data_IF_039124466622
#
_entry.id   IF_039124466622
#
_cell.length_a   1.000
_cell.length_b   1.000
_cell.length_c   1.000
_cell.angle_alpha   90.00
_cell.angle_beta   90.00
_cell.angle_gamma   90.00
#
_symmetry.space_group_name_H-M   'P 1'
#
loop_
_entity.id
_entity.type
_entity.pdbx_description
1 polymer ?
#
# COMPACT_ATOMS: atom_id res chain seq x y z
N UNK A 1 -12.34 -10.20 -1.14
CA UNK A 1 -11.44 -10.62 -2.00
C UNK A 1 -10.75 -12.18 -2.22
N UNK A 2 -11.65 -13.47 -1.71
CA UNK A 2 -11.47 -14.82 -1.50
C UNK A 2 -11.62 -14.98 -2.92
N UNK A 3 -12.43 -14.72 -3.88
CA UNK A 3 -13.12 -15.65 -5.35
C UNK A 3 -11.46 -15.41 -5.88
N UNK A 4 -11.19 -13.60 -5.55
CA UNK A 4 -10.26 -13.39 -6.84
C UNK A 4 -8.67 -13.99 -6.20
N UNK A 5 -8.38 -13.83 -5.02
CA UNK A 5 -7.12 -14.84 -4.86
C UNK A 5 -7.51 -16.49 -5.16
N UNK A 6 -8.24 -17.21 -5.21
CA UNK A 6 -7.96 -18.47 -5.49
C UNK A 6 -8.50 -18.47 -7.08
N UNK A 7 -8.75 -18.31 -7.90
CA UNK A 7 -8.62 -17.86 -9.13
C UNK A 7 -7.42 -17.53 -10.07
N UNK A 8 -6.46 -16.61 -9.01
CA UNK A 8 -5.45 -15.51 -9.81
C UNK A 8 -4.54 -16.35 -10.09
N UNK A 9 -3.88 -17.89 -10.17
CA UNK A 9 -3.32 -18.54 -10.48
C UNK A 9 -3.79 -18.76 -11.76
N UNK A 10 -4.88 -19.35 -11.77
CA UNK A 10 -5.14 -19.93 -13.30
C UNK A 10 -5.59 -18.75 -14.46
N UNK A 11 -5.24 -17.67 -13.69
CA UNK A 11 -5.69 -16.65 -14.46
C UNK A 11 -4.18 -15.86 -15.65
N UNK A 12 -3.14 -16.84 -15.02
CA UNK A 12 -1.44 -17.25 -15.68
C UNK A 12 -1.31 -14.78 -15.92
N UNK A 13 -1.42 -14.09 -14.46
CA UNK A 13 -1.08 -12.88 -14.60
C UNK A 13 0.63 -12.30 -14.02
N UNK A 14 1.36 -12.95 -14.06
CA UNK A 14 2.14 -12.90 -13.19
C UNK A 14 3.46 -12.80 -14.34
N UNK A 15 4.16 -11.49 -14.45
CA UNK A 15 5.07 -11.09 -15.14
C UNK A 15 6.20 -10.58 -14.63
N UNK A 16 7.30 -11.15 -14.72
CA UNK A 16 8.61 -10.37 -13.73
C UNK A 16 9.04 -11.21 -13.06
N UNK A 17 8.67 -10.09 -11.91
CA UNK A 17 8.57 -10.71 -9.89
C UNK A 17 7.52 -11.43 -9.89
N UNK A 18 7.58 -12.88 -8.96
CA UNK A 18 6.84 -13.28 -8.23
C UNK A 18 6.11 -12.46 -7.78
N UNK A 19 4.46 -11.41 -7.58
CA UNK A 19 3.80 -10.81 -7.01
C UNK A 19 2.39 -11.22 -7.31
N UNK A 20 1.65 -10.82 -5.95
CA UNK A 20 0.20 -10.69 -6.34
C UNK A 20 -0.33 -9.57 -5.57
N UNK A 21 -1.50 -8.97 -6.22
CA UNK A 21 -2.57 -8.01 -5.61
C UNK A 21 -3.72 -8.56 -4.83
N UNK A 22 -4.33 -7.99 -4.14
CA UNK A 22 -5.61 -8.52 -3.72
C UNK A 22 -5.75 -6.75 -3.01
N UNK A 23 -7.10 -6.60 -3.07
CA UNK A 23 -7.96 -5.26 -2.01
C UNK A 23 -7.96 -6.23 -0.21
N UNK A 24 -7.18 -5.30 0.54
CA UNK A 24 -8.62 -5.45 2.38
C UNK A 24 -8.43 -4.37 2.85
N UNK A 25 -9.33 -4.48 3.74
CA UNK A 25 -9.08 -3.27 4.26
C UNK A 25 -7.60 -3.36 5.51
N UNK A 26 -7.62 -2.28 6.59
CA UNK A 26 -6.97 -2.50 7.86
C UNK A 26 -6.90 -3.68 8.44
N UNK A 27 -7.24 -4.02 8.84
CA UNK A 27 -7.26 -5.46 9.51
C UNK A 27 -6.51 -6.32 8.81
N UNK A 28 -7.57 -6.43 7.26
CA UNK A 28 -6.96 -7.34 6.91
C UNK A 28 -5.84 -7.27 6.67
N UNK A 29 -5.10 -6.44 5.80
CA UNK A 29 -3.63 -5.74 5.69
C UNK A 29 -2.44 -6.02 6.47
N UNK A 30 -3.23 -5.68 8.17
CA UNK A 30 -1.88 -6.11 9.41
C UNK A 30 -2.29 -7.52 9.01
N UNK A 31 -3.39 -8.08 9.55
CA UNK A 31 -2.90 -9.93 9.52
C UNK A 31 -2.62 -10.48 8.66
N UNK A 32 -2.50 -10.15 7.53
CA UNK A 32 -1.76 -10.79 5.66
C UNK A 32 -0.20 -10.15 6.33
N UNK A 33 0.05 -9.26 6.79
CA UNK A 33 1.84 -8.84 6.47
C UNK A 33 2.21 -9.10 7.76
N UNK A 34 1.61 -9.44 8.98
CA UNK A 34 2.38 -10.38 10.62
C UNK A 34 2.33 -11.84 9.87
N UNK A 35 1.19 -12.01 9.04
CA UNK A 35 1.74 -13.70 8.44
C UNK A 35 2.79 -13.69 7.59
N UNK A 36 2.42 -12.96 7.00
CA UNK A 36 4.06 -13.23 5.69
C UNK A 36 4.84 -12.89 6.50
N UNK A 37 5.47 -12.16 7.57
CA UNK A 37 6.37 -11.75 8.11
C UNK A 37 6.69 -12.99 9.16
N UNK A 38 5.64 -13.83 9.85
CA UNK A 38 6.38 -14.81 10.61
C UNK A 38 6.49 -16.25 9.40
N UNK A 39 5.98 -15.96 8.19
CA UNK A 39 6.79 -17.00 7.92
C UNK A 39 7.88 -16.78 7.04
N UNK A 40 8.30 -15.51 6.92
CA UNK A 40 9.86 -15.22 6.60
C UNK A 40 10.78 -15.74 8.28
N UNK A 41 10.38 -15.13 9.24
CA UNK A 41 10.83 -15.45 10.24
C UNK A 41 11.00 -17.20 10.47
N UNK A 42 10.38 -17.86 10.38
CA UNK A 42 10.46 -19.09 9.97
C UNK A 42 10.69 -20.18 8.84
N UNK A 43 11.80 -19.24 8.32
CA UNK A 43 11.94 -19.67 7.15
C UNK A 43 11.44 -20.63 6.20
N UNK A 44 9.95 -20.30 6.37
CA UNK A 44 9.04 -20.67 5.08
C UNK A 44 8.99 -20.56 3.68
N UNK A 45 9.70 -19.30 3.74
CA UNK A 45 9.57 -18.14 2.47
C UNK A 45 10.55 -17.18 2.77
N UNK A 46 11.43 -16.74 1.37
CA UNK A 46 12.31 -15.58 1.80
C UNK A 46 11.42 -14.26 1.88
N UNK A 47 12.22 -13.32 1.77
CA UNK A 47 11.75 -11.93 2.25
C UNK A 47 10.93 -11.09 1.22
N UNK A 48 9.50 -10.68 1.99
CA UNK A 48 8.66 -10.52 1.10
C UNK A 48 8.35 -9.26 0.88
N UNK A 49 8.27 -8.47 -0.59
CA UNK A 49 8.62 -6.95 -0.13
C UNK A 49 6.82 -6.75 -0.06
N UNK A 50 6.39 -5.78 0.73
CA UNK A 50 4.72 -5.66 0.10
C UNK A 50 4.55 -4.09 0.30
N UNK A 51 3.26 -3.71 -0.52
CA UNK A 51 3.54 -2.21 -0.71
C UNK A 51 2.13 -2.42 -1.83
N UNK A 52 1.92 -1.06 -1.88
CA UNK A 52 0.44 -0.69 -2.80
C UNK A 52 0.57 0.43 -4.60
N UNK A 53 0.09 0.23 -5.04
CA UNK A 53 -0.46 1.34 -6.06
C UNK A 53 -0.87 2.53 -5.37
N UNK A 54 -0.81 3.65 -5.72
CA UNK A 54 -0.78 4.96 -5.22
C UNK A 54 -2.80 5.36 -5.33
N UNK A 55 -3.15 5.03 -5.93
CA UNK A 55 -5.05 4.61 -5.77
C UNK A 55 -5.35 3.89 -4.61
N UNK A 56 -5.22 4.43 -3.62
CA UNK A 56 -5.83 3.58 -2.18
C UNK A 56 -6.36 5.01 -1.51
N UNK A 57 -7.03 4.52 -0.38
CA UNK A 57 -8.14 5.06 0.52
C UNK A 57 -7.45 6.57 1.27
N UNK A 58 -5.78 6.71 1.31
CA UNK A 58 -5.25 7.70 1.98
C UNK A 58 -4.10 8.14 1.02
N UNK A 59 -4.25 7.46 -0.14
CA UNK A 59 -2.49 7.51 -1.05
C UNK A 59 -2.37 8.92 -1.99
N UNK A 60 -4.05 9.06 -2.30
CA UNK A 60 -3.59 10.44 -3.36
C UNK A 60 -5.02 11.12 -3.05
N UNK A 61 -4.17 12.60 -3.38
CA UNK A 61 -5.66 13.30 -3.28
C UNK A 61 -5.56 13.74 -5.03
N UNK A 62 -6.72 13.66 -5.35
CA UNK A 62 -6.96 13.41 -7.16
C UNK A 62 -8.78 14.02 -7.13
N UNK A 63 -9.12 15.26 -7.13
CA UNK A 63 -10.16 15.51 -7.42
C UNK A 63 -10.93 15.44 -8.55
N UNK A 64 -10.45 14.43 -9.53
CA UNK A 64 -10.76 13.93 -11.28
C UNK A 64 -11.26 12.35 -11.05
N UNK A 65 -10.72 11.73 -9.71
CA UNK A 65 -10.74 10.28 -9.52
C UNK A 65 -10.58 9.53 -7.81
N UNK A 66 -9.87 10.20 -7.15
CA UNK A 66 -9.50 9.46 -5.59
C UNK A 66 -10.40 10.09 -4.81
N UNK A 67 -10.24 11.32 -4.76
CA UNK A 67 -11.26 12.18 -3.82
C UNK A 67 -12.39 13.18 -4.76
N UNK A 68 -12.70 12.40 -5.97
CA UNK A 68 -13.72 12.90 -6.44
C UNK A 68 -14.87 12.96 -6.28
N UNK A 69 -15.34 11.92 -5.47
CA UNK A 69 -16.42 11.68 -4.59
C UNK A 69 -16.63 12.44 -2.87
N UNK A 70 -16.00 13.15 -2.57
CA UNK A 70 -15.33 14.50 -1.56
C UNK A 70 -16.43 15.56 -1.49
N UNK A 71 -17.35 15.71 -0.86
CA UNK A 71 -18.98 16.21 -0.98
C UNK A 71 -18.65 17.96 0.08
N UNK A 72 -17.00 17.75 0.74
CA UNK A 72 -17.41 19.01 1.74
C UNK A 72 -16.62 19.84 1.13
N UNK A 73 -15.74 20.19 -0.20
CA UNK A 73 -14.54 20.94 -0.61
C UNK A 73 -13.35 20.55 -0.51
N UNK A 74 -13.18 19.76 0.16
CA UNK A 74 -11.60 19.31 0.53
C UNK A 74 -11.10 18.55 -0.78
N UNK A 75 -11.99 18.12 -1.68
CA UNK A 75 -11.58 17.12 -2.62
C UNK A 75 -10.32 17.64 -3.54
N UNK A 76 -10.06 19.15 -3.58
CA UNK A 76 -8.94 19.64 -4.10
C UNK A 76 -7.61 19.90 -3.42
N UNK A 77 -7.62 19.32 -2.41
CA UNK A 77 -6.82 19.90 -1.06
C UNK A 77 -5.48 18.67 -2.13
N UNK A 78 -4.18 18.56 -0.81
CA UNK A 78 -3.16 17.97 -1.00
C UNK A 78 -2.20 17.03 0.49
N UNK A 79 -3.25 17.91 1.39
CA UNK A 79 -2.83 17.39 2.77
C UNK A 79 -2.63 15.88 3.04
N UNK A 80 -3.73 15.20 2.60
CA UNK A 80 -4.09 14.16 2.86
C UNK A 80 -2.84 13.22 2.42
N UNK A 81 -2.65 13.15 0.71
CA UNK A 81 -1.34 12.11 0.26
C UNK A 81 0.02 12.73 1.07
N UNK A 82 -0.06 13.73 1.64
CA UNK A 82 1.43 14.72 1.83
C UNK A 82 1.84 14.13 3.21
N UNK A 83 0.65 13.79 4.28
CA UNK A 83 0.78 13.26 5.83
C UNK A 83 0.69 12.04 5.71
N UNK A 84 -0.35 11.33 4.52
CA UNK A 84 -0.13 9.48 4.17
C UNK A 84 1.69 9.41 3.94
N UNK A 85 2.34 10.98 3.47
CA UNK A 85 3.88 10.19 3.11
C UNK A 85 5.03 10.67 4.06
N UNK A 86 4.41 11.74 4.66
CA UNK A 86 5.38 11.72 5.90
C UNK A 86 4.96 10.75 7.46
N UNK A 87 3.92 10.34 7.02
CA UNK A 87 3.44 9.27 8.12
C UNK A 87 4.51 7.87 7.95
N UNK A 88 4.14 7.62 6.57
CA UNK A 88 4.73 6.46 6.11
C UNK A 88 5.95 5.97 7.02
N UNK A 89 6.67 7.60 6.37
CA UNK A 89 8.42 7.93 6.05
C UNK A 89 8.60 7.97 7.95
N UNK A 90 8.07 8.52 9.24
CA UNK A 90 8.26 8.40 10.60
C UNK A 90 7.40 7.30 10.76
N UNK A 91 6.97 6.20 10.27
CA UNK A 91 6.63 5.29 11.00
C UNK A 91 7.17 3.54 10.44
N UNK A 92 8.72 3.72 9.50
CA UNK A 92 9.87 3.17 9.28
C UNK A 92 9.16 2.12 8.26
N UNK A 93 8.49 2.55 6.99
CA UNK A 93 8.60 2.15 5.81
C UNK A 93 9.86 2.11 5.19
N UNK A 94 10.20 0.53 4.39
CA UNK A 94 11.75 0.76 3.09
C UNK A 94 11.84 1.49 2.33
N UNK A 95 10.25 2.12 1.83
CA UNK A 95 10.44 3.10 0.85
C UNK A 95 9.06 3.87 1.26
N UNK A 96 9.41 5.20 0.32
CA UNK A 96 8.43 5.88 0.57
C UNK A 96 8.63 6.81 -0.38
N UNK A 97 7.22 7.29 -1.42
CA UNK A 97 7.52 7.69 -2.44
C UNK A 97 6.31 9.08 -2.72
N UNK A 98 6.38 10.43 -2.98
CA UNK A 98 4.99 11.42 -2.99
C UNK A 98 5.35 11.87 -4.61
N UNK A 99 4.75 11.44 -5.40
CA UNK A 99 4.76 11.74 -6.92
C UNK A 99 3.67 13.27 -7.06
N UNK A 100 3.31 14.06 -8.37
CA UNK A 100 2.99 14.71 -9.03
C UNK A 100 2.43 13.88 -10.06
N UNK A 101 1.20 14.19 -10.03
CA UNK A 101 0.25 13.80 -11.43
C UNK A 101 -0.06 12.53 -11.91
N UNK A 102 0.10 11.48 -10.90
CA UNK A 102 0.20 10.02 -11.23
C UNK A 102 -1.57 9.72 -11.59
N UNK A 103 -1.55 9.40 -12.97
CA UNK A 103 -2.83 8.53 -13.42
C UNK A 103 -3.65 9.89 -13.80
N UNK A 104 -3.81 10.84 -13.56
CA UNK A 104 -4.77 11.94 -14.26
C UNK A 104 -3.65 13.02 -15.19
N UNK A 105 -2.42 12.57 -14.81
CA UNK A 105 -1.40 14.32 -15.35
C UNK A 105 -1.12 15.08 -14.64
N UNK A 106 0.43 15.87 -14.91
CA UNK A 106 0.92 16.64 -14.23
C UNK A 106 0.17 17.96 -13.55
N UNK A 107 0.03 18.46 -12.25
CA UNK A 107 -0.18 19.18 -11.68
C UNK A 107 -1.90 18.94 -10.95
N UNK A 108 -2.47 17.64 -11.23
CA UNK A 108 -4.30 17.47 -11.33
C UNK A 108 -4.07 16.19 -10.52
N UNK A 109 -3.14 15.74 -9.47
CA UNK A 109 -3.19 15.04 -8.50
C UNK A 109 -1.91 15.12 -7.50
N UNK A 110 -1.82 14.51 -6.30
CA UNK A 110 -0.76 14.48 -5.13
C UNK A 110 -0.74 13.20 -4.78
N UNK A 111 0.21 11.87 -5.24
CA UNK A 111 -0.06 10.96 -4.62
C UNK A 111 0.49 10.17 -4.46
N UNK A 112 0.90 9.64 -3.55
CA UNK A 112 2.43 8.66 -2.64
C UNK A 112 1.70 7.28 -2.54
N UNK A 113 3.12 6.71 -2.35
CA UNK A 113 2.80 5.00 -1.91
C UNK A 113 4.15 4.78 -0.64
N UNK A 114 3.93 3.72 -0.11
CA UNK A 114 5.17 3.25 0.38
C UNK A 114 5.58 1.57 -0.34
N UNK A 115 6.24 0.82 0.55
CA UNK A 115 6.73 -0.14 0.61
C UNK A 115 7.52 -0.89 2.02
N UNK A 116 7.65 -1.97 1.91
CA UNK A 116 7.68 -2.55 3.44
C UNK A 116 8.24 -4.28 3.17
N UNK A 117 9.62 -4.45 3.34
CA UNK A 117 10.36 -5.42 3.72
C UNK A 117 10.03 -6.58 4.96
N UNK A 118 9.29 -7.55 4.48
CA UNK A 118 9.27 -8.04 5.75
C UNK A 118 10.44 -9.07 5.59
N UNK A 119 11.13 -8.72 6.90
CA UNK A 119 12.39 -9.48 6.94
C UNK A 119 12.31 -10.62 8.16
N UNK A 120 10.91 -10.80 9.09
CA UNK A 120 11.54 -11.80 9.71
C UNK A 120 11.18 -11.21 11.13
N UNK A 121 11.60 -10.03 11.14
CA UNK A 121 12.23 -9.45 12.73
C UNK A 121 11.16 -8.99 12.90
N UNK A 122 10.86 -8.78 14.84
CA UNK A 122 9.93 -8.49 15.36
C UNK A 122 9.86 -6.71 14.75
N UNK A 123 10.69 -6.36 15.06
CA UNK A 123 10.41 -4.68 14.55
C UNK A 123 10.01 -4.45 13.43
N UNK A 124 9.75 -5.21 12.54
CA UNK A 124 8.52 -5.51 11.31
C UNK A 124 6.95 -5.59 11.93
N UNK A 125 7.41 -6.83 12.58
CA UNK A 125 5.83 -6.24 13.66
C UNK A 125 5.40 -5.37 14.01
N UNK A 126 6.09 -4.33 14.53
CA UNK A 126 5.63 -3.19 14.93
C UNK A 126 5.86 -1.94 13.84
N UNK A 127 6.07 -2.04 13.30
CA UNK A 127 6.53 -1.01 11.49
C UNK A 127 4.70 -1.49 10.99
N UNK A 128 4.01 -2.70 10.86
CA UNK A 128 3.12 -3.42 10.57
C UNK A 128 2.16 -2.74 11.02
N UNK A 129 1.99 -2.93 12.35
CA UNK A 129 0.77 -2.77 13.41
C UNK A 129 1.08 -1.66 13.58
N UNK A 130 1.57 -0.83 13.21
CA UNK A 130 1.64 0.99 13.92
C UNK A 130 1.03 1.78 12.36
N UNK A 131 1.61 1.43 10.92
CA UNK A 131 1.47 2.14 9.63
C UNK A 131 0.90 1.42 8.71
N UNK A 132 0.28 0.28 8.74
CA UNK A 132 -0.06 -0.76 7.30
C UNK A 132 -1.41 -0.32 7.11
N UNK A 133 -2.23 0.49 8.47
CA UNK A 133 -3.66 0.57 8.17
C UNK A 133 -3.77 1.71 6.75
#
# INVERSE_FOLDING_TARGET
NYIWIRDAEKNNLVVGTQARILYQDEEGRINIALKFNEMVRKGEVGPIMIGRDHHDVSGTDSPFRETANIKDGSNVMADMAVQCYAGNAARGMSLVALHNGGGVGIGKAVNGGFGLVLDGSERVDNVIKSGIA
#
